data_IF_201782519087
#
_entry.id   IF_201782519087
#
_cell.length_a   1.000
_cell.length_b   1.000
_cell.length_c   1.000
_cell.angle_alpha   90.00
_cell.angle_beta   90.00
_cell.angle_gamma   90.00
#
_symmetry.space_group_name_H-M   'P 1'
#
loop_
_entity.id
_entity.type
_entity.pdbx_description
1 polymer ?
#
# COMPACT_ATOMS: atom_id res chain seq x y z
N UNK A 1 17.99 -7.10 4.10
CA UNK A 1 16.52 -6.65 3.43
C UNK A 1 15.86 -8.30 2.70
N UNK A 2 16.60 -8.88 1.96
CA UNK A 2 15.82 -9.71 1.18
C UNK A 2 16.01 -11.04 1.36
N UNK A 3 16.60 -11.31 2.56
CA UNK A 3 16.03 -12.95 3.48
C UNK A 3 14.61 -12.87 4.13
N UNK A 4 15.02 -11.57 5.22
CA UNK A 4 13.20 -11.25 5.88
C UNK A 4 12.21 -11.13 4.64
N UNK A 5 12.27 -11.20 3.30
CA UNK A 5 10.80 -10.49 2.69
C UNK A 5 11.06 -12.46 2.32
N UNK A 6 11.70 -13.31 1.86
CA UNK A 6 11.96 -14.70 1.53
C UNK A 6 11.31 -15.40 2.72
N UNK A 7 11.47 -15.03 4.01
CA UNK A 7 11.25 -15.76 5.18
C UNK A 7 9.57 -15.30 5.04
N UNK A 8 9.34 -14.47 5.03
CA UNK A 8 7.68 -13.80 5.45
C UNK A 8 7.03 -14.82 4.58
N UNK A 9 7.40 -14.55 3.14
CA UNK A 9 6.84 -15.13 1.88
C UNK A 9 6.57 -16.82 2.25
N UNK A 10 7.53 -17.51 2.57
CA UNK A 10 7.60 -18.22 2.95
C UNK A 10 6.67 -19.09 3.84
N UNK A 11 6.46 -18.09 4.78
CA UNK A 11 5.39 -18.23 6.06
C UNK A 11 4.18 -18.15 5.56
N UNK A 12 3.52 -17.25 4.78
CA UNK A 12 2.14 -17.02 3.83
C UNK A 12 2.31 -18.51 3.52
N UNK A 13 3.14 -19.04 2.56
CA UNK A 13 2.90 -20.63 1.93
C UNK A 13 3.16 -21.53 2.65
N UNK A 14 2.61 -21.55 3.79
CA UNK A 14 2.98 -22.76 5.06
C UNK A 14 1.70 -22.06 5.69
N UNK A 15 1.02 -21.55 5.30
CA UNK A 15 -0.04 -21.11 6.21
C UNK A 15 0.22 -20.86 7.39
N UNK A 16 1.32 -20.34 8.13
CA UNK A 16 1.58 -20.12 9.61
C UNK A 16 0.40 -18.66 10.31
N UNK A 17 0.07 -18.91 10.91
CA UNK A 17 -1.48 -18.05 11.64
C UNK A 17 -1.07 -17.14 12.12
N UNK A 18 -1.40 -16.00 11.11
CA UNK A 18 -1.24 -14.52 11.32
C UNK A 18 -0.20 -14.43 10.21
N UNK A 19 0.36 -14.79 9.74
CA UNK A 19 1.56 -14.29 8.32
C UNK A 19 0.92 -13.58 7.16
N UNK A 20 -0.05 -13.43 7.02
CA UNK A 20 -1.07 -12.79 5.97
C UNK A 20 -1.18 -11.31 6.47
N UNK A 21 -1.69 -11.68 7.35
CA UNK A 21 -2.22 -10.55 8.08
C UNK A 21 -1.75 -8.67 7.64
N UNK A 22 -0.47 -9.17 7.92
CA UNK A 22 0.36 -7.89 7.68
C UNK A 22 0.13 -7.43 6.01
N UNK A 23 0.51 -8.24 5.23
CA UNK A 23 -0.14 -8.28 4.23
C UNK A 23 -1.46 -7.65 3.42
N UNK A 24 -2.39 -8.38 4.41
CA UNK A 24 -3.63 -7.48 3.79
C UNK A 24 -3.83 -6.38 4.66
N UNK A 25 -3.15 -5.85 5.49
CA UNK A 25 -3.50 -4.26 6.07
C UNK A 25 -2.47 -3.81 5.11
N UNK A 26 -1.12 -4.07 4.55
CA UNK A 26 -0.91 -3.04 3.75
C UNK A 26 -1.56 -2.83 2.05
N UNK A 27 -2.62 -4.31 1.95
CA UNK A 27 -3.32 -4.29 0.85
C UNK A 27 -4.46 -3.50 1.04
N UNK A 28 -5.22 -3.02 2.36
CA UNK A 28 -6.02 -2.28 2.56
C UNK A 28 -5.93 -0.86 2.88
N UNK A 29 -4.40 -0.62 3.30
CA UNK A 29 -3.90 1.07 3.30
C UNK A 29 -3.67 1.73 2.11
N UNK A 30 -3.01 0.62 1.35
CA UNK A 30 -2.74 0.95 -0.38
C UNK A 30 -4.38 1.36 -1.15
N UNK A 31 -5.30 0.00 -0.89
CA UNK A 31 -6.39 1.06 -1.62
C UNK A 31 -7.05 1.72 -0.68
N UNK A 32 -7.30 2.48 0.55
CA UNK A 32 -7.68 3.80 0.97
C UNK A 32 -7.21 4.50 0.53
N UNK A 33 -5.78 4.72 -0.12
CA UNK A 33 -4.49 5.72 -0.59
C UNK A 33 -3.85 5.87 1.36
N UNK A 34 -4.11 5.49 2.41
CA UNK A 34 -3.92 6.07 3.98
C UNK A 34 -1.94 5.28 3.79
N UNK A 35 -1.40 6.63 3.21
CA UNK A 35 0.16 6.54 3.06
C UNK A 35 0.84 6.55 4.11
N UNK A 36 0.31 6.92 5.65
CA UNK A 36 0.60 6.67 7.36
C UNK A 36 0.55 4.76 7.33
N UNK A 37 -0.60 5.13 7.38
CA UNK A 37 -1.03 3.54 7.83
C UNK A 37 0.04 2.67 6.37
N UNK A 38 0.23 2.40 5.41
CA UNK A 38 1.08 1.92 4.11
C UNK A 38 2.21 2.11 4.84
N UNK A 39 3.09 3.27 5.78
CA UNK A 39 4.45 3.37 5.94
C UNK A 39 4.44 2.39 7.28
N UNK A 40 3.30 2.55 8.08
CA UNK A 40 3.86 1.76 9.52
C UNK A 40 3.57 0.70 9.30
N UNK A 41 3.01 0.10 8.65
CA UNK A 41 3.36 -1.45 8.57
C UNK A 41 4.30 -2.25 7.22
N UNK A 42 5.01 -1.44 6.70
CA UNK A 42 5.90 -1.39 5.44
C UNK A 42 7.18 -2.63 6.43
N UNK A 43 8.13 -3.42 6.20
CA UNK A 43 9.46 -3.85 6.27
C UNK A 43 9.97 -2.78 6.97
N UNK A 44 9.92 -1.63 5.65
CA UNK A 44 11.38 -0.71 6.56
C UNK A 44 10.36 0.79 6.44
N UNK A 45 9.71 0.72 7.02
CA UNK A 45 9.22 2.36 7.03
C UNK A 45 9.81 3.66 6.39
N UNK A 46 11.02 3.96 6.93
CA UNK A 46 11.96 4.80 6.87
C UNK A 46 12.27 4.95 5.14
N UNK A 47 12.71 4.37 4.72
CA UNK A 47 12.79 3.86 3.49
C UNK A 47 11.83 4.19 2.47
N UNK A 48 10.53 3.78 2.89
CA UNK A 48 9.00 4.08 2.49
C UNK A 48 8.92 5.28 2.11
N UNK A 49 8.68 5.85 3.48
CA UNK A 49 8.87 7.36 3.50
C UNK A 49 9.80 8.42 2.82
N UNK A 50 11.20 7.82 2.42
CA UNK A 50 11.99 8.44 1.96
C UNK A 50 11.64 8.65 0.07
N UNK A 51 11.62 7.46 -0.33
CA UNK A 51 10.94 6.81 -1.57
C UNK A 51 9.84 7.61 -2.48
N UNK A 52 9.18 7.97 -0.85
CA UNK A 52 7.58 8.65 -1.79
C UNK A 52 7.93 10.18 -1.65
N UNK A 53 8.90 10.81 -0.81
CA UNK A 53 9.03 12.23 -0.88
C UNK A 53 10.42 12.44 -1.76
N UNK A 54 10.97 11.48 -2.37
CA UNK A 54 11.46 12.02 -3.47
C UNK A 54 11.19 11.69 -4.75
N UNK A 55 10.34 10.89 -4.45
CA UNK A 55 9.17 10.38 -6.06
C UNK A 55 8.82 11.77 -6.86
N UNK A 56 8.81 13.18 -6.45
CA UNK A 56 8.20 14.11 -6.99
C UNK A 56 6.68 14.47 -7.22
N UNK A 57 6.12 13.53 -6.20
CA UNK A 57 4.57 13.85 -6.03
C UNK A 57 3.59 15.02 -5.88
N UNK A 58 2.74 15.21 -6.87
CA UNK A 58 1.58 16.56 -5.92
C UNK A 58 0.60 15.68 -5.19
N UNK A 59 1.72 16.22 -3.74
CA UNK A 59 0.29 16.13 -2.89
C UNK A 59 -1.09 15.94 -2.81
N UNK A 60 -1.84 16.97 -4.12
CA UNK A 60 -3.06 17.25 -3.94
C UNK A 60 -3.58 16.36 -4.93
N UNK A 61 -2.93 15.21 -5.29
CA UNK A 61 -3.43 14.38 -5.73
C UNK A 61 -3.38 12.73 -5.31
N UNK A 62 -3.09 13.15 -3.91
CA UNK A 62 -3.32 12.02 -2.76
C UNK A 62 -2.65 10.09 -3.39
N UNK A 63 -2.73 10.02 -4.27
CA UNK A 63 -2.58 8.73 -5.02
C UNK A 63 -0.51 8.94 -5.12
N UNK A 64 -0.04 8.23 -5.94
CA UNK A 64 1.43 7.71 -6.32
C UNK A 64 1.76 8.68 -7.72
N UNK A 65 2.80 8.48 -7.85
CA UNK A 65 3.11 8.99 -9.53
C UNK A 65 3.29 8.39 -11.00
N UNK A 66 2.65 7.01 -10.72
CA UNK A 66 2.63 5.62 -11.73
C UNK A 66 1.55 5.94 -12.68
N UNK A 67 0.75 6.27 -12.80
CA UNK A 67 -1.14 6.30 -13.15
C UNK A 67 -1.67 7.61 -13.57
N UNK A 68 -0.84 8.50 -12.65
CA UNK A 68 -1.81 9.94 -12.64
C UNK A 68 -3.08 10.29 -12.32
N UNK A 69 -3.77 10.72 -13.11
CA UNK A 69 -5.24 11.30 -13.31
C UNK A 69 -6.25 9.71 -13.73
N UNK A 70 -5.47 8.63 -13.55
CA UNK A 70 -6.08 7.20 -14.06
C UNK A 70 -5.46 6.39 -13.28
N UNK A 71 -5.32 7.10 -11.81
CA UNK A 71 -5.35 5.88 -10.79
C UNK A 71 -6.30 4.75 -10.70
N UNK A 72 -6.11 3.48 -10.50
CA UNK A 72 -6.96 2.64 -10.59
C UNK A 72 -8.29 2.71 -9.21
N UNK A 73 -7.21 3.03 -8.13
CA UNK A 73 -7.53 3.34 -6.90
C UNK A 73 -8.66 4.04 -6.45
N UNK A 74 -8.61 5.47 -7.16
CA UNK A 74 -9.44 6.81 -7.56
C UNK A 74 -10.89 6.59 -8.29
N UNK A 75 -10.29 5.29 -9.11
CA UNK A 75 -11.00 5.37 -10.09
C UNK A 75 -12.61 4.43 -9.73
N UNK A 76 -11.52 3.66 -8.75
CA UNK A 76 -12.52 2.45 -8.05
C UNK A 76 -13.02 3.17 -7.21
N UNK A 77 -12.68 3.84 -5.68
CA UNK A 77 -13.54 4.54 -4.91
C UNK A 77 -14.57 5.08 -5.57
N UNK A 78 -14.55 6.42 -6.58
CA UNK A 78 -15.51 7.09 -6.81
C UNK A 78 -16.27 6.27 -7.57
N UNK A 79 -16.38 5.03 -8.10
CA UNK A 79 -17.68 4.25 -9.02
C UNK A 79 -17.96 3.56 -7.85
N UNK A 80 -17.78 3.42 -6.55
CA UNK A 80 -18.05 2.98 -4.95
C UNK A 80 -18.97 4.02 -4.77
N UNK A 81 -18.50 4.49 -4.77
CA UNK A 81 -19.49 5.94 -3.88
C UNK A 81 -20.93 6.20 -4.47
N UNK A 82 -20.44 6.34 -6.08
CA UNK A 82 -21.55 6.79 -6.75
C UNK A 82 -22.86 5.47 -6.63
N UNK A 83 -22.24 4.23 -6.31
CA UNK A 83 -23.46 3.49 -6.27
C UNK A 83 -23.91 3.27 -4.94
N UNK A 84 -23.72 3.92 -4.18
CA UNK A 84 -23.91 3.68 -2.05
C UNK A 84 -25.18 4.87 -2.10
N UNK A 85 -25.54 5.78 -3.60
CA UNK A 85 -26.07 7.12 -3.38
C UNK A 85 -27.44 6.14 -4.15
#
# INVERSE_FOLDING_TARGET
MAVRIAAHAADIVKGIPGAIEKDNAMARYRKDLDWEGQFSVALDPEKARCLRAESGVDESHGACTMCGALCAYKVMNERSEKKAV
#
